data_IF_361507536701
#
_entry.id   IF_361507536701
#
_cell.length_a   1.000
_cell.length_b   1.000
_cell.length_c   1.000
_cell.angle_alpha   90.00
_cell.angle_beta   90.00
_cell.angle_gamma   90.00
#
_symmetry.space_group_name_H-M   'P 1'
#
loop_
_entity.id
_entity.type
_entity.pdbx_description
1 polymer ?
#
# COMPACT_ATOMS: atom_id res chain seq x y z
N UNK A 1 -9.79 7.07 5.87
CA UNK A 1 -9.02 6.16 6.72
C UNK A 1 -9.32 6.30 8.13
N UNK A 2 -9.02 6.94 8.60
CA UNK A 2 -9.02 7.13 10.31
C UNK A 2 -10.81 7.36 10.93
N UNK A 3 -12.06 8.39 9.99
CA UNK A 3 -13.17 7.40 9.80
C UNK A 3 -13.44 5.83 9.57
N UNK A 4 -12.86 5.61 9.15
CA UNK A 4 -12.87 3.75 8.85
C UNK A 4 -12.35 2.83 9.53
N UNK A 5 -11.55 3.37 10.60
CA UNK A 5 -11.08 2.99 11.21
C UNK A 5 -10.03 1.95 10.83
N UNK A 6 -9.58 2.09 9.49
CA UNK A 6 -8.36 1.03 8.29
C UNK A 6 -7.25 1.49 8.28
N UNK A 7 -6.78 2.24 9.78
CA UNK A 7 -4.99 2.42 9.33
C UNK A 7 -4.52 1.07 10.29
N UNK A 8 -3.70 -0.07 9.83
CA UNK A 8 -3.06 -0.82 11.02
C UNK A 8 -2.31 -0.17 11.65
N UNK A 9 -2.31 -0.14 12.90
CA UNK A 9 -1.62 0.59 13.77
C UNK A 9 0.21 0.34 13.93
N UNK A 10 1.09 0.65 13.04
CA UNK A 10 1.90 0.12 13.27
C UNK A 10 3.22 1.24 12.84
N UNK A 11 4.11 1.00 13.33
CA UNK A 11 5.60 1.96 12.93
C UNK A 11 5.80 1.91 11.75
N UNK A 12 5.22 2.95 10.93
CA UNK A 12 5.20 3.13 9.29
C UNK A 12 7.04 3.57 8.88
N UNK A 13 7.67 4.38 9.97
CA UNK A 13 8.56 4.81 9.75
C UNK A 13 10.28 4.28 9.85
N UNK A 14 9.77 2.99 10.84
CA UNK A 14 10.42 1.48 11.02
C UNK A 14 10.16 0.34 9.88
N UNK A 15 8.84 0.47 9.29
CA UNK A 15 8.87 -0.56 8.44
C UNK A 15 9.66 -1.19 7.22
N UNK A 16 10.88 -1.63 7.64
CA UNK A 16 11.98 -1.82 6.59
C UNK A 16 11.12 -3.03 5.54
N UNK A 17 10.96 -3.69 5.46
CA UNK A 17 9.21 -4.22 4.37
C UNK A 17 8.85 -3.34 3.38
N UNK A 18 7.80 -2.55 3.88
CA UNK A 18 7.39 -1.09 3.21
C UNK A 18 8.00 -0.60 2.47
N UNK A 19 9.90 -0.22 3.05
CA UNK A 19 10.59 1.04 2.04
C UNK A 19 11.25 0.07 1.10
N UNK A 20 11.66 -1.48 1.02
CA UNK A 20 12.08 -2.04 0.30
C UNK A 20 10.52 -2.12 -1.02
N UNK A 21 9.75 -2.74 -1.01
CA UNK A 21 8.55 -2.86 -1.41
C UNK A 21 8.33 -1.42 -2.38
N UNK A 22 8.32 -0.06 -1.18
CA UNK A 22 8.32 1.06 -2.33
C UNK A 22 9.46 1.80 -2.92
N UNK A 23 10.38 1.02 -2.74
CA UNK A 23 11.87 1.33 -3.49
C UNK A 23 11.86 0.52 -4.76
N UNK A 24 11.12 -0.69 -5.28
CA UNK A 24 11.51 -1.52 -5.88
C UNK A 24 10.12 -1.21 -6.71
N UNK A 25 10.49 -0.64 -7.90
CA UNK A 25 9.22 -0.22 -9.36
C UNK A 25 8.94 -1.94 -9.72
N UNK A 26 9.82 -3.08 -9.17
CA UNK A 26 8.68 -4.55 -10.01
C UNK A 26 8.44 -5.17 -9.04
N UNK A 27 8.32 -4.95 -7.99
CA UNK A 27 7.75 -5.40 -6.84
C UNK A 27 5.96 -6.55 -6.81
N UNK A 28 6.50 -7.31 -6.64
CA UNK A 28 5.06 -8.36 -7.09
C UNK A 28 4.15 -8.43 -5.61
N UNK A 29 3.23 -7.65 -5.88
CA UNK A 29 2.13 -7.20 -5.09
C UNK A 29 1.49 -8.70 -4.77
N UNK A 30 1.46 -9.36 -5.65
CA UNK A 30 0.68 -10.76 -4.98
C UNK A 30 0.77 -11.48 -4.16
N UNK A 31 1.99 -11.60 -3.78
CA UNK A 31 2.23 -11.99 -2.84
C UNK A 31 2.52 -11.31 -1.19
N UNK A 32 1.42 -10.38 -1.36
CA UNK A 32 1.20 -9.72 0.39
C UNK A 32 -0.29 -10.37 0.73
N UNK A 33 -0.34 -10.17 1.48
CA UNK A 33 -1.55 -10.37 2.23
C UNK A 33 -2.45 -9.21 2.66
N UNK A 34 -3.54 -9.08 2.29
CA UNK A 34 -4.23 -8.16 2.94
C UNK A 34 -3.80 -6.56 3.68
N UNK A 35 -3.35 -7.04 4.95
CA UNK A 35 -3.26 -6.11 5.83
C UNK A 35 -1.94 -5.37 5.43
N UNK A 36 -0.73 -6.55 4.67
CA UNK A 36 0.52 -5.58 4.05
C UNK A 36 0.33 -5.25 2.92
N UNK A 37 -1.08 -5.13 1.92
CA UNK A 37 -1.65 -3.98 1.39
C UNK A 37 -2.06 -2.46 1.68
N UNK A 38 -2.39 -2.81 2.97
CA UNK A 38 -3.09 -1.83 3.39
C UNK A 38 -2.19 -0.63 4.27
N UNK A 39 -1.23 -1.32 4.55
CA UNK A 39 0.23 -0.88 5.22
C UNK A 39 1.06 -0.14 4.18
N UNK A 40 1.30 -1.04 2.86
CA UNK A 40 1.84 -0.10 1.75
C UNK A 40 0.90 1.38 1.62
N UNK A 41 0.02 1.04 1.00
CA UNK A 41 -1.22 2.12 1.00
C UNK A 41 -1.29 3.22 1.78
N UNK A 42 -1.41 2.98 3.09
CA UNK A 42 -0.98 3.82 4.35
C UNK A 42 0.26 4.65 4.13
N UNK A 43 1.57 4.04 3.99
CA UNK A 43 3.38 4.82 3.65
C UNK A 43 2.74 5.39 3.17
N UNK A 44 2.36 5.38 1.74
CA UNK A 44 2.30 6.52 0.03
C UNK A 44 1.34 7.10 0.57
N UNK A 45 -0.01 7.41 1.10
CA UNK A 45 -0.77 8.51 1.53
C UNK A 45 -0.22 9.28 3.01
N UNK A 46 0.75 8.32 3.72
CA UNK A 46 1.35 9.44 4.50
C UNK A 46 2.96 9.75 4.43
N UNK A 47 3.32 9.25 3.81
CA UNK A 47 5.09 9.64 2.19
C UNK A 47 4.73 10.95 2.26
N UNK A 48 3.30 11.53 1.03
CA UNK A 48 2.86 12.46 0.43
C UNK A 48 3.14 14.22 1.22
N UNK A 49 2.80 13.75 2.64
CA UNK A 49 2.61 14.48 3.64
C UNK A 49 4.45 15.34 3.91
N UNK A 50 5.23 14.80 3.33
CA UNK A 50 6.83 14.91 3.28
C UNK A 50 7.33 15.51 1.72
N UNK A 51 6.80 14.47 0.76
CA UNK A 51 7.35 14.25 -1.12
C UNK A 51 5.82 14.99 -1.35
N UNK A 52 5.68 15.91 -1.16
CA UNK A 52 4.87 16.65 -2.49
C UNK A 52 4.64 16.04 -3.76
N UNK A 53 3.37 15.60 -4.06
CA UNK A 53 3.19 14.77 -4.90
C UNK A 53 3.44 13.30 -5.41
N UNK A 54 4.21 13.05 -4.16
CA UNK A 54 4.39 11.25 -4.12
C UNK A 54 3.22 10.76 -4.46
N UNK A 55 1.64 10.69 -4.05
CA UNK A 55 0.91 9.81 -4.24
C UNK A 55 0.51 9.87 -5.46
N UNK A 56 0.90 11.06 -6.25
CA UNK A 56 0.11 11.37 -7.66
C UNK A 56 1.26 10.84 -8.63
N UNK A 57 2.56 10.45 -8.33
CA UNK A 57 3.76 9.32 -8.97
C UNK A 57 2.99 8.13 -8.99
N UNK A 58 2.99 7.52 -7.86
CA UNK A 58 2.15 6.24 -7.47
C UNK A 58 0.88 5.98 -8.47
N UNK A 59 0.01 6.80 -8.49
CA UNK A 59 -0.85 7.03 -9.29
C UNK A 59 -0.29 6.54 -10.73
N UNK A 60 0.40 7.40 -11.63
CA UNK A 60 0.99 7.58 -12.84
C UNK A 60 1.61 6.34 -13.09
N UNK A 61 2.50 5.45 -12.19
CA UNK A 61 3.46 4.48 -12.63
C UNK A 61 2.65 3.16 -12.34
N UNK A 62 1.54 2.99 -11.70
CA UNK A 62 0.90 1.87 -11.26
C UNK A 62 0.62 1.54 -10.20
N UNK A 63 1.20 1.86 -9.28
CA UNK A 63 1.91 1.53 -7.81
C UNK A 63 0.14 1.34 -7.17
N UNK A 64 -1.01 2.32 -7.07
CA UNK A 64 -1.76 2.32 -6.45
C UNK A 64 -2.65 1.45 -7.19
N UNK A 65 -2.67 0.78 -8.27
CA UNK A 65 -3.41 0.05 -9.43
C UNK A 65 -3.13 -0.97 -8.60
N UNK A 66 -1.85 -1.84 -8.49
CA UNK A 66 -1.77 -2.83 -8.26
C UNK A 66 -2.28 -3.33 -6.88
N UNK A 67 -1.63 -2.32 -6.21
CA UNK A 67 -2.37 -2.81 -4.65
C UNK A 67 -3.91 -2.84 -4.43
N UNK A 68 -4.59 -1.95 -5.47
CA UNK A 68 -5.96 -2.50 -5.20
C UNK A 68 -6.44 -3.23 -5.63
N UNK A 69 -5.77 -4.00 -6.99
CA UNK A 69 -5.89 -5.58 -7.59
C UNK A 69 -6.01 -6.36 -6.99
N UNK A 70 -4.43 -6.48 -6.17
CA UNK A 70 -4.54 -7.20 -5.20
C UNK A 70 -5.40 -7.51 -4.00
N UNK A 71 -5.69 -6.38 -3.44
CA UNK A 71 -6.66 -5.87 -1.86
C UNK A 71 -8.23 -6.48 -2.57
N UNK A 72 -8.67 -6.15 -3.80
CA UNK A 72 -9.85 -7.06 -4.53
C UNK A 72 -9.64 -8.19 -4.20
N UNK A 73 -8.42 -9.00 -5.06
CA UNK A 73 -8.11 -10.66 -4.86
C UNK A 73 -8.34 -11.19 -3.53
N UNK A 74 -7.56 -10.52 -2.85
CA UNK A 74 -7.70 -10.97 -1.20
C UNK A 74 -8.60 -10.59 -0.82
N UNK A 75 -9.82 -10.09 -0.70
CA UNK A 75 -11.35 -9.84 -0.49
C UNK A 75 -12.05 -10.08 -1.17
N UNK A 76 -12.31 -10.95 -2.28
CA UNK A 76 -13.34 -11.55 -2.95
C UNK A 76 -12.91 -13.17 -3.27
N UNK A 77 -11.27 -13.24 -3.07
CA UNK A 77 -11.03 -14.97 -3.46
C UNK A 77 -11.65 -15.67 -2.62
N UNK A 78 -12.24 -15.70 -0.76
CA UNK A 78 -12.64 -15.64 0.38
C UNK A 78 -13.95 -16.08 -0.12
N UNK A 79 -14.38 -16.03 -0.89
CA UNK A 79 -16.18 -15.42 -1.25
C UNK A 79 -16.82 -17.32 -2.13
N UNK A 80 -15.86 -18.14 -2.28
CA UNK A 80 -16.14 -19.27 -3.25
C UNK A 80 -15.62 -20.54 -2.03
#
# INVERSE_FOLDING_TARGET
>A
MYELNLPPVFNWLDWKLGKEILTNNNFDYSSLDKISLCKVMTCIIRSNRFNEGYTLSCFKNGTIEKILMNLKNQIFKNSL
#
